data_IF_246789118419
#
_entry.id   IF_246789118419
#
_cell.length_a   1.000
_cell.length_b   1.000
_cell.length_c   1.000
_cell.angle_alpha   90.00
_cell.angle_beta   90.00
_cell.angle_gamma   90.00
#
_symmetry.space_group_name_H-M   'P 1'
#
loop_
_entity.id
_entity.type
_entity.pdbx_description
1 polymer ?
#
# COMPACT_ATOMS: atom_id res chain seq x y z
N UNK A 1 20.21 0.71 0.46
CA UNK A 1 19.30 0.69 -0.21
C UNK A 1 19.69 1.61 -0.89
N UNK A 2 19.78 1.31 -2.67
CA UNK A 2 19.34 2.37 -3.72
C UNK A 2 18.35 3.12 -3.53
N UNK A 3 18.33 4.35 -4.25
CA UNK A 3 16.65 4.58 -5.44
C UNK A 3 17.32 3.57 -6.11
N UNK A 4 16.01 3.10 -6.99
CA UNK A 4 16.06 2.29 -8.65
C UNK A 4 15.75 3.83 -9.20
N UNK A 5 16.91 2.97 -10.34
CA UNK A 5 17.14 3.87 -11.58
C UNK A 5 16.20 4.45 -12.53
N UNK A 6 15.82 5.75 -12.09
CA UNK A 6 14.64 6.22 -12.21
C UNK A 6 13.63 6.73 -11.25
N UNK A 7 14.19 6.67 -10.48
CA UNK A 7 12.85 6.78 -9.30
C UNK A 7 12.86 8.34 -8.99
N UNK A 8 13.69 9.01 -8.88
CA UNK A 8 14.23 10.54 -8.51
C UNK A 8 12.90 11.18 -7.96
N UNK A 9 11.74 11.09 -8.40
CA UNK A 9 10.85 12.13 -7.34
C UNK A 9 9.37 11.45 -7.61
N UNK A 10 8.98 11.31 -6.40
CA UNK A 10 7.67 11.20 -6.09
C UNK A 10 6.51 12.09 -6.48
N UNK A 11 5.34 12.10 -7.40
CA UNK A 11 4.30 12.73 -7.69
C UNK A 11 3.03 12.40 -7.03
N UNK A 12 2.70 12.87 -6.51
CA UNK A 12 1.00 12.56 -5.96
C UNK A 12 -0.22 13.68 -7.05
N UNK A 13 -1.17 13.24 -7.66
CA UNK A 13 -1.94 13.97 -7.78
C UNK A 13 -3.40 13.95 -7.47
N UNK A 14 -4.18 14.59 -6.55
CA UNK A 14 -5.58 14.63 -6.40
C UNK A 14 -6.31 15.23 -7.23
N UNK A 15 -7.31 14.88 -8.13
CA UNK A 15 -8.09 15.62 -9.01
C UNK A 15 -9.28 15.10 -9.43
N UNK A 16 -9.87 15.89 -9.88
CA UNK A 16 -11.82 15.85 -10.12
C UNK A 16 -11.56 14.84 -11.68
N UNK A 17 -12.23 14.06 -11.72
CA UNK A 17 -12.66 13.90 -13.40
C UNK A 17 -13.36 14.73 -14.02
N UNK A 18 -12.79 15.14 -15.30
CA UNK A 18 -13.84 16.59 -16.44
C UNK A 18 -14.39 15.19 -17.61
N UNK A 19 -13.93 14.22 -17.45
CA UNK A 19 -14.04 12.60 -18.27
C UNK A 19 -14.24 11.39 -17.91
N UNK A 20 -15.54 10.67 -17.93
CA UNK A 20 -15.00 8.97 -17.76
C UNK A 20 -13.43 8.43 -18.11
N UNK A 21 -13.11 7.95 -16.89
CA UNK A 21 -11.88 7.66 -17.04
C UNK A 21 -11.63 6.20 -17.37
N UNK A 22 -10.63 5.64 -17.99
CA UNK A 22 -10.92 4.14 -18.74
C UNK A 22 -9.34 4.21 -18.04
N UNK A 23 -9.36 2.91 -16.78
CA UNK A 23 -8.00 3.27 -15.92
C UNK A 23 -7.14 2.51 -16.88
N UNK A 24 -7.30 1.19 -17.35
CA UNK A 24 -6.32 0.81 -18.12
C UNK A 24 -5.89 1.73 -19.47
N UNK A 25 -6.12 2.76 -19.99
CA UNK A 25 -5.72 3.32 -20.73
C UNK A 25 -4.91 4.83 -19.89
N UNK A 26 -5.17 5.19 -18.64
CA UNK A 26 -4.30 6.17 -17.89
C UNK A 26 -3.21 5.83 -17.29
N UNK A 27 -3.17 4.32 -16.87
CA UNK A 27 -2.04 3.62 -16.46
C UNK A 27 -1.31 3.04 -17.48
N UNK A 28 -1.29 2.84 -18.95
CA UNK A 28 -0.39 3.11 -20.28
C UNK A 28 -0.24 4.45 -20.40
N UNK A 29 -0.67 5.19 -19.87
CA UNK A 29 0.26 6.65 -20.41
C UNK A 29 0.89 6.90 -19.68
N UNK A 30 1.07 6.87 -18.13
CA UNK A 30 1.38 6.84 -16.39
C UNK A 30 2.87 6.16 -16.99
N UNK A 31 3.05 4.79 -17.62
CA UNK A 31 3.66 3.61 -17.54
C UNK A 31 4.71 4.61 -18.93
N UNK A 32 3.90 5.38 -19.48
CA UNK A 32 5.54 5.99 -20.35
C UNK A 32 6.34 7.30 -19.77
N UNK A 33 6.12 7.48 -18.47
CA UNK A 33 6.41 8.50 -17.57
C UNK A 33 6.92 7.71 -16.62
N UNK A 34 6.57 7.00 -16.08
CA UNK A 34 7.54 6.17 -14.61
C UNK A 34 6.64 5.57 -13.92
N UNK A 35 7.28 4.72 -12.96
CA UNK A 35 6.82 3.51 -12.20
C UNK A 35 6.34 3.51 -10.89
N UNK A 36 6.13 2.46 -10.08
CA UNK A 36 5.03 2.43 -8.91
C UNK A 36 3.71 3.50 -8.99
N UNK A 37 3.32 2.66 -10.17
CA UNK A 37 1.90 3.67 -10.55
C UNK A 37 0.64 3.06 -9.30
N UNK A 38 -0.24 4.15 -8.70
CA UNK A 38 -0.95 3.68 -7.65
C UNK A 38 -2.36 4.52 -8.06
N UNK A 39 -3.33 4.76 -8.50
CA UNK A 39 -4.26 5.50 -8.82
C UNK A 39 -5.77 4.73 -8.15
N UNK A 40 -6.41 5.64 -7.56
CA UNK A 40 -7.95 5.20 -6.72
C UNK A 40 -8.80 6.33 -6.64
N UNK A 41 -9.98 5.66 -6.85
CA UNK A 41 -11.64 6.89 -7.02
C UNK A 41 -11.72 7.32 -5.36
N UNK A 42 -11.85 8.12 -4.96
CA UNK A 42 -13.02 8.19 -3.64
C UNK A 42 -13.20 10.22 -3.91
N UNK A 43 -14.18 9.72 -3.13
CA UNK A 43 -14.90 11.69 -2.92
C UNK A 43 -15.27 12.16 -4.68
N UNK A 44 -15.56 11.79 -5.36
CA UNK A 44 -15.91 11.96 -6.89
C UNK A 44 -14.44 12.59 -7.23
N UNK A 45 -13.30 12.36 -6.76
CA UNK A 45 -12.16 12.40 -7.12
C UNK A 45 -11.22 11.25 -7.05
N UNK A 46 -9.88 11.04 -7.67
CA UNK A 46 -8.84 10.45 -8.06
C UNK A 46 -7.89 10.70 -6.97
N UNK A 47 -6.84 9.97 -6.66
CA UNK A 47 -5.48 10.20 -6.37
C UNK A 47 -4.68 9.38 -7.52
N UNK A 48 -3.97 9.63 -7.94
CA UNK A 48 -2.70 9.23 -8.51
C UNK A 48 -1.73 9.50 -7.52
N UNK A 49 -0.80 8.22 -7.77
CA UNK A 49 1.08 8.42 -7.04
C UNK A 49 1.57 7.88 -8.21
N UNK A 50 2.74 8.69 -8.05
CA UNK A 50 3.77 8.00 -9.50
C UNK A 50 4.79 8.10 -9.23
N UNK A 51 6.28 7.05 -9.31
CA UNK A 51 7.18 7.77 -9.02
C UNK A 51 8.06 8.09 -10.51
N UNK A 52 8.99 8.87 -10.86
CA UNK A 52 9.46 9.50 -11.99
C UNK A 52 11.07 10.00 -12.36
N UNK A 53 11.88 10.05 -12.82
CA UNK A 53 13.17 10.21 -13.31
C UNK A 53 12.72 11.89 -12.98
N UNK A 54 14.21 12.69 -12.58
CA UNK A 54 14.19 13.72 -13.25
C UNK A 54 13.36 14.98 -13.92
N UNK A 55 13.75 14.32 -15.60
CA UNK A 55 13.37 14.73 -16.81
C UNK A 55 12.14 14.54 -17.00
N UNK A 56 11.31 13.98 -16.32
CA UNK A 56 10.03 13.79 -16.18
C UNK A 56 8.93 14.32 -15.07
N UNK A 57 9.82 14.89 -14.14
CA UNK A 57 9.30 15.60 -13.05
C UNK A 57 8.03 16.61 -13.11
N UNK A 58 7.31 16.59 -13.76
CA UNK A 58 6.45 17.43 -13.83
C UNK A 58 5.56 17.02 -14.58
N UNK A 59 5.69 15.88 -15.90
CA UNK A 59 4.85 15.32 -17.21
C UNK A 59 3.45 14.22 -16.30
N UNK A 60 3.54 13.79 -15.56
CA UNK A 60 2.29 13.47 -14.94
C UNK A 60 1.09 14.24 -14.16
N UNK A 61 1.70 16.00 -13.65
CA UNK A 61 0.61 16.40 -13.80
C UNK A 61 -0.05 17.08 -14.88
N UNK A 62 0.57 17.35 -15.88
CA UNK A 62 0.42 17.68 -17.46
C UNK A 62 -0.47 16.36 -17.82
N UNK A 63 -0.49 15.50 -17.67
CA UNK A 63 -1.02 14.30 -18.20
C UNK A 63 -2.23 14.19 -17.60
N UNK A 64 -2.63 14.43 -16.48
CA UNK A 64 -3.80 14.21 -14.77
C UNK A 64 -4.55 15.56 -15.21
N UNK A 65 -4.13 16.56 -15.58
CA UNK A 65 -5.09 17.73 -16.18
C UNK A 65 -5.48 17.57 -18.03
N UNK A 66 -4.86 16.70 -18.57
CA UNK A 66 -5.87 15.73 -20.03
C UNK A 66 -7.34 15.19 -19.38
N UNK A 67 -7.17 14.62 -18.10
CA UNK A 67 -8.53 14.01 -17.43
C UNK A 67 -9.30 14.51 -16.99
N UNK A 68 -8.64 15.46 -16.18
CA UNK A 68 -9.49 16.33 -15.52
C UNK A 68 -9.07 17.86 -14.47
N UNK A 69 -9.57 17.92 -13.83
CA UNK A 69 -9.31 19.18 -12.78
C UNK A 69 -8.05 19.02 -11.87
N UNK A 70 -6.60 19.32 -11.80
CA UNK A 70 -5.86 18.84 -10.63
C UNK A 70 -6.65 19.55 -9.81
N UNK A 71 -6.30 19.08 -8.16
CA UNK A 71 -6.94 20.05 -7.10
C UNK A 71 -5.72 19.81 -5.90
N UNK A 72 -4.89 19.38 -6.28
CA UNK A 72 -3.59 19.32 -5.23
C UNK A 72 -2.08 18.48 -6.01
N UNK A 73 -1.71 18.87 -5.77
CA UNK A 73 -0.03 18.14 -6.35
C UNK A 73 0.55 18.42 -4.79
N UNK A 74 1.27 17.08 -4.49
CA UNK A 74 2.42 16.80 -3.91
C UNK A 74 3.68 16.60 -4.61
N UNK A 75 4.67 16.55 -4.12
CA UNK A 75 6.09 16.58 -5.23
C UNK A 75 7.17 16.42 -3.86
N UNK A 76 7.96 15.16 -3.98
CA UNK A 76 8.95 14.68 -2.82
C UNK A 76 10.35 14.72 -3.73
N UNK A 77 10.99 14.97 -3.61
CA UNK A 77 12.15 14.59 -3.87
C UNK A 77 12.93 13.43 -2.93
N UNK A 78 13.10 12.02 -4.06
CA UNK A 78 12.94 11.19 -3.16
C UNK A 78 14.83 10.76 -3.00
N UNK A 79 15.38 11.31 -3.81
CA UNK A 79 17.04 12.03 -3.53
C UNK A 79 17.53 12.41 -2.45
N UNK A 80 17.22 13.53 -2.24
CA UNK A 80 17.41 14.49 -1.24
C UNK A 80 16.91 13.64 0.21
N UNK A 81 15.79 13.15 0.34
CA UNK A 81 15.19 12.50 1.31
C UNK A 81 15.99 10.98 1.45
N UNK A 82 16.84 10.43 1.04
CA UNK A 82 17.57 9.27 0.97
C UNK A 82 19.12 9.90 1.20
N UNK A 83 19.29 11.05 1.08
CA UNK A 83 20.61 11.35 2.05
C UNK A 83 20.33 11.81 3.06
N UNK A 84 19.26 12.45 3.76
CA UNK A 84 18.38 12.86 4.98
C UNK A 84 18.89 11.79 6.22
N UNK A 85 17.91 10.54 5.36
CA UNK A 85 17.71 9.08 5.94
C UNK A 85 18.82 8.33 6.62
N UNK A 86 19.75 8.65 6.44
CA UNK A 86 21.45 7.93 6.69
C UNK A 86 21.28 7.76 8.32
N UNK A 87 20.72 8.97 9.12
CA UNK A 87 21.05 8.89 10.51
C UNK A 87 19.67 8.56 11.64
N UNK A 88 18.59 8.56 10.93
CA UNK A 88 17.46 7.23 11.33
C UNK A 88 16.27 6.94 10.29
N UNK A 89 15.99 6.17 10.68
CA UNK A 89 14.84 5.18 9.45
C UNK A 89 13.59 5.79 9.75
N UNK A 90 13.12 6.81 10.02
CA UNK A 90 11.78 7.66 10.23
C UNK A 90 10.81 7.82 9.59
N UNK A 91 9.73 6.42 9.39
CA UNK A 91 9.49 6.66 8.17
C UNK A 91 7.66 7.26 8.95
N UNK A 92 7.69 8.67 8.55
CA UNK A 92 6.62 9.69 9.09
C UNK A 92 6.25 10.96 8.54
N UNK A 93 5.03 11.40 7.98
CA UNK A 93 4.86 12.66 7.65
C UNK A 93 4.55 13.64 8.13
N UNK A 94 4.66 14.95 8.55
CA UNK A 94 3.88 15.83 9.12
C UNK A 94 2.50 15.74 9.28
N UNK A 95 1.94 16.41 10.43
CA UNK A 95 1.00 16.48 10.42
C UNK A 95 0.44 17.86 10.99
N UNK A 96 -0.47 18.19 10.40
CA UNK A 96 -0.97 19.46 10.81
C UNK A 96 -2.04 19.37 11.66
N UNK A 97 -2.38 20.36 12.59
CA UNK A 97 -3.11 20.71 13.55
C UNK A 97 -5.22 20.60 13.18
N UNK A 98 -5.79 19.83 13.46
CA UNK A 98 -7.15 18.90 13.05
C UNK A 98 -7.37 18.47 11.71
N UNK A 99 -6.18 18.21 11.27
CA UNK A 99 -5.89 16.96 9.79
C UNK A 99 -6.12 15.76 10.32
N UNK A 100 -6.92 14.68 9.89
CA UNK A 100 -7.02 13.04 9.50
C UNK A 100 -5.38 12.29 9.83
N UNK A 101 -4.99 12.32 10.79
CA UNK A 101 -3.66 10.80 10.27
C UNK A 101 -3.83 9.63 10.45
N UNK A 102 -3.15 8.84 9.78
CA UNK A 102 -2.92 7.94 9.42
C UNK A 102 -2.00 6.50 10.19
N UNK A 103 -2.38 5.92 10.61
CA UNK A 103 -1.20 4.61 11.34
C UNK A 103 -0.96 3.61 10.78
N UNK A 104 -0.01 3.35 10.05
CA UNK A 104 -0.12 1.75 9.35
C UNK A 104 1.25 0.98 9.81
N UNK A 105 0.81 -0.04 10.38
CA UNK A 105 1.61 -0.98 10.57
C UNK A 105 1.93 -2.07 9.08
N UNK A 106 3.64 -2.16 9.07
CA UNK A 106 3.96 -2.21 8.22
C UNK A 106 5.18 -3.08 8.10
N UNK A 107 5.52 -4.43 7.10
CA UNK A 107 6.36 -5.21 7.05
C UNK A 107 7.71 -4.24 6.18
N UNK A 108 9.04 -4.45 6.91
CA UNK A 108 9.99 -3.90 6.36
C UNK A 108 10.03 -2.53 5.79
N UNK A 109 11.51 -1.88 5.49
CA UNK A 109 11.05 -0.74 4.47
C UNK A 109 10.77 -0.60 3.41
N UNK A 110 10.61 -1.38 2.35
CA UNK A 110 10.34 -0.96 1.37
C UNK A 110 8.75 -0.57 1.35
N UNK A 111 7.84 -1.54 2.19
CA UNK A 111 6.44 -1.10 1.91
C UNK A 111 6.17 0.12 3.02
N UNK A 112 7.30 0.57 3.73
CA UNK A 112 7.13 1.56 4.77
C UNK A 112 7.29 2.50 4.29
N UNK A 113 8.54 2.67 3.10
CA UNK A 113 8.38 3.72 1.79
C UNK A 113 6.99 4.07 1.48
N UNK A 114 6.18 2.96 0.70
CA UNK A 114 5.20 3.31 0.02
C UNK A 114 3.86 3.95 0.80
N UNK A 115 3.77 3.06 2.49
CA UNK A 115 2.71 3.82 3.31
C UNK A 115 3.15 5.22 3.48
N UNK A 116 4.67 5.73 3.67
CA UNK A 116 4.92 7.12 3.46
C UNK A 116 4.52 7.90 2.16
N UNK A 117 4.42 7.39 1.01
CA UNK A 117 4.30 8.19 -0.30
C UNK A 117 2.72 8.46 -0.05
N UNK A 118 1.86 7.60 -0.05
CA UNK A 118 0.49 7.39 0.37
C UNK A 118 0.00 8.70 1.43
N UNK A 119 1.38 8.88 1.90
CA UNK A 119 0.58 9.76 3.22
C UNK A 119 0.47 9.55 4.62
N UNK A 120 0.51 8.55 4.97
CA UNK A 120 0.51 7.75 6.42
C UNK A 120 1.64 8.76 7.15
N UNK A 121 0.58 9.31 8.53
CA UNK A 121 1.62 9.95 9.28
C UNK A 121 2.67 9.30 10.36
N UNK A 122 2.34 8.07 10.13
CA UNK A 122 3.34 6.88 11.35
C UNK A 122 3.39 5.51 11.10
N UNK A 123 4.10 5.13 10.14
CA UNK A 123 4.08 3.80 10.43
C UNK A 123 4.79 3.19 11.38
N UNK A 124 4.43 2.16 11.89
CA UNK A 124 4.87 1.05 12.95
C UNK A 124 5.43 -0.34 12.35
N UNK A 125 6.34 -0.30 12.77
CA UNK A 125 6.85 -1.99 12.14
C UNK A 125 6.37 -3.16 13.22
N UNK A 126 5.71 -4.24 11.97
CA UNK A 126 4.87 -5.25 11.90
C UNK A 126 5.29 -6.25 11.03
N UNK A 127 4.20 -7.88 11.15
CA UNK A 127 4.21 -8.49 9.95
C UNK A 127 4.19 -10.00 10.61
N UNK A 128 4.38 -10.68 9.54
CA UNK A 128 3.69 -12.14 10.04
C UNK A 128 3.93 -12.41 11.27
N UNK A 129 5.62 -12.03 12.37
CA UNK A 129 5.96 -12.53 13.32
C UNK A 129 6.45 -11.97 14.27
N UNK A 130 6.26 -10.19 13.82
CA UNK A 130 6.21 -9.09 14.53
C UNK A 130 4.59 -8.62 14.58
N UNK A 131 3.71 -8.84 15.54
CA UNK A 131 2.63 -7.92 15.91
C UNK A 131 3.07 -6.97 17.05
N UNK A 132 3.20 -5.65 16.74
CA UNK A 132 3.02 -4.78 17.84
C UNK A 132 1.89 -4.72 18.87
N UNK A 133 2.57 -3.80 19.76
CA UNK A 133 1.52 -4.46 21.12
C UNK A 133 0.32 -3.50 21.07
N UNK A 134 -0.61 -3.24 21.63
CA UNK A 134 -1.39 -2.06 21.93
C UNK A 134 -0.83 -0.99 22.58
N UNK A 135 0.01 -1.53 23.28
CA UNK A 135 0.92 -0.22 24.31
C UNK A 135 1.82 0.58 22.63
N UNK A 136 2.51 -0.30 21.82
CA UNK A 136 3.05 0.06 20.61
C UNK A 136 2.38 1.53 19.64
N UNK A 137 1.29 0.51 19.48
CA UNK A 137 0.51 1.52 18.39
C UNK A 137 -0.46 2.61 18.71
N UNK A 138 -0.92 2.50 20.44
CA UNK A 138 -0.98 3.54 21.29
C UNK A 138 0.25 4.84 21.03
N UNK A 139 1.90 4.33 21.45
CA UNK A 139 2.14 5.14 21.53
C UNK A 139 2.75 5.85 20.07
N UNK A 140 2.18 5.41 19.10
CA UNK A 140 2.60 5.52 17.40
C UNK A 140 1.55 7.17 16.92
N UNK A 141 0.45 7.54 17.66
CA UNK A 141 -0.42 8.32 17.35
C UNK A 141 -0.51 9.50 18.47
N UNK A 142 0.06 8.94 19.81
CA UNK A 142 -0.83 9.92 21.36
C UNK A 142 0.39 11.26 20.85
N UNK A 143 1.20 11.79 21.13
CA UNK A 143 1.72 12.67 20.30
C UNK A 143 1.74 13.78 19.32
N UNK A 144 0.86 13.23 18.45
CA UNK A 144 0.00 13.34 16.84
C UNK A 144 -0.51 14.72 17.49
N UNK A 145 -0.06 15.84 16.42
CA UNK A 145 -0.95 17.29 16.94
C UNK A 145 -2.42 17.04 16.06
N UNK A 146 -2.83 16.26 16.22
CA UNK A 146 -4.54 15.93 15.76
C UNK A 146 -4.96 15.00 16.29
N UNK A 147 -6.54 15.30 17.12
CA UNK A 147 -7.49 14.16 17.36
C UNK A 147 -8.17 13.52 16.62
N UNK A 148 -7.71 13.02 15.47
CA UNK A 148 -8.44 12.21 14.32
C UNK A 148 -7.63 11.36 13.36
N UNK A 149 -7.88 9.96 14.52
CA UNK A 149 -6.63 8.99 13.89
C UNK A 149 -7.74 7.98 13.17
N UNK A 150 -6.43 7.15 12.24
CA UNK A 150 -7.30 6.03 11.70
C UNK A 150 -6.05 5.10 11.54
N UNK A 151 -6.02 3.94 12.17
CA UNK A 151 -5.26 2.88 12.28
C UNK A 151 -5.41 1.90 11.19
N UNK A 152 -4.89 1.30 10.51
CA UNK A 152 -4.35 0.00 9.38
C UNK A 152 -3.27 -0.88 10.07
N UNK A 153 -4.06 -1.84 10.58
CA UNK A 153 -3.30 -3.25 11.07
C UNK A 153 -3.00 -3.96 9.95
N UNK A 154 -2.99 -4.07 8.72
CA UNK A 154 -2.27 -4.29 7.48
C UNK A 154 -2.18 -5.90 8.26
N UNK A 155 -2.66 -6.77 8.71
CA UNK A 155 -2.47 -8.07 9.37
C UNK A 155 -3.84 -8.26 10.09
N UNK A 156 -4.51 -9.79 10.26
CA UNK A 156 -5.43 -10.16 10.98
C UNK A 156 -5.12 -10.24 12.13
N UNK A 157 -3.77 -10.90 12.13
CA UNK A 157 -3.17 -10.84 13.79
C UNK A 157 -3.58 -9.83 15.07
N UNK A 158 -3.01 -8.39 13.72
CA UNK A 158 -2.78 -7.35 14.76
C UNK A 158 -4.43 -6.13 15.15
N UNK A 159 -5.62 -6.91 14.68
CA UNK A 159 -6.34 -6.16 14.01
C UNK A 159 -7.13 -6.01 15.98
N UNK A 160 -7.01 -7.08 17.23
CA UNK A 160 -7.00 -6.96 18.45
C UNK A 160 -6.63 -5.66 18.99
N UNK A 161 -5.18 -6.02 18.69
CA UNK A 161 -4.35 -4.94 19.25
C UNK A 161 -4.78 -3.34 19.31
N UNK A 162 -4.80 -3.16 17.87
CA UNK A 162 -5.17 -1.80 17.29
C UNK A 162 -6.63 -1.52 17.79
N UNK A 163 -7.67 -2.33 18.02
CA UNK A 163 -9.26 -1.87 18.32
C UNK A 163 -9.20 -1.26 20.18
N UNK A 164 -7.92 -2.45 20.36
CA UNK A 164 -7.59 -2.17 22.17
C UNK A 164 -7.12 -1.17 21.90
N UNK A 165 -6.53 -0.28 21.39
CA UNK A 165 -5.06 0.77 21.00
C UNK A 165 -6.64 1.89 21.04
N UNK A 166 -7.41 1.18 20.45
CA UNK A 166 -8.75 3.07 20.26
C UNK A 166 -9.44 2.57 21.37
N UNK A 167 -9.60 1.56 22.24
CA UNK A 167 -10.73 1.61 23.38
C UNK A 167 -9.68 2.94 24.27
N UNK A 168 -8.53 2.61 24.43
CA UNK A 168 -8.14 3.13 25.39
C UNK A 168 -6.94 4.39 25.11
N UNK A 169 -7.45 4.99 24.49
CA UNK A 169 -7.09 6.09 23.55
C UNK A 169 -7.89 7.35 24.10
N UNK A 170 -7.61 8.33 24.15
CA UNK A 170 -8.83 9.72 24.55
C UNK A 170 -8.71 10.35 23.47
N UNK A 171 -8.56 10.09 22.12
CA UNK A 171 -8.49 10.84 20.61
C UNK A 171 -10.12 9.84 20.02
N UNK A 172 -10.13 10.75 18.49
CA UNK A 172 -11.22 10.47 17.66
C UNK A 172 -10.45 8.92 17.22
N UNK A 173 -10.87 7.93 17.21
CA UNK A 173 -10.04 6.71 16.53
C UNK A 173 -11.07 5.66 16.04
N UNK A 174 -10.53 5.61 14.76
CA UNK A 174 -10.97 4.58 13.94
C UNK A 174 -10.35 3.40 13.63
N UNK A 175 -10.95 2.68 13.41
CA UNK A 175 -9.57 1.01 13.16
C UNK A 175 -10.05 0.69 11.73
N UNK A 176 -9.56 0.56 10.65
CA UNK A 176 -9.96 0.14 9.15
C UNK A 176 -9.65 -1.51 9.20
N UNK A 177 -10.90 -2.56 9.18
CA UNK A 177 -9.93 -3.36 9.53
C UNK A 177 -9.41 -4.46 8.42
N UNK A 178 -7.78 -3.47 8.12
CA UNK A 178 -7.34 -4.32 6.77
C UNK A 178 -6.56 -5.42 7.15
N UNK A 179 -6.76 -6.33 6.50
CA UNK A 179 -6.42 -8.06 6.71
C UNK A 179 -4.90 -8.20 6.06
N UNK A 180 -4.57 -7.57 4.88
CA UNK A 180 -3.12 -7.50 4.34
C UNK A 180 -2.53 -5.76 4.06
N UNK A 181 -1.33 -5.84 3.03
CA UNK A 181 -0.77 -4.79 2.88
C UNK A 181 -1.23 -3.88 1.63
N UNK A 182 -1.93 -4.54 0.51
CA UNK A 182 -2.51 -4.07 -0.60
C UNK A 182 -3.36 -3.59 0.01
N UNK A 183 -4.85 -3.92 1.10
CA UNK A 183 -6.12 -3.47 1.83
C UNK A 183 -5.67 -2.07 2.44
N UNK A 184 -4.41 -2.21 2.82
CA UNK A 184 -3.84 -0.96 3.64
C UNK A 184 -3.21 0.10 2.15
N UNK A 185 -3.03 -0.21 1.52
CA UNK A 185 -2.65 0.52 0.46
C UNK A 185 -3.87 0.91 -0.70
N UNK A 186 -4.88 0.38 -0.83
CA UNK A 186 -6.05 1.48 -1.84
C UNK A 186 -6.91 1.94 -0.43
N UNK A 187 -7.10 1.75 0.85
CA UNK A 187 -7.56 2.57 1.78
C UNK A 187 -6.79 3.85 1.89
N UNK A 188 -5.27 3.96 2.23
CA UNK A 188 -4.63 5.33 1.42
C UNK A 188 -5.08 6.20 0.55
N UNK A 189 -5.22 5.38 -0.57
CA UNK A 189 -5.98 6.14 -1.66
C UNK A 189 -7.02 6.91 -1.48
N UNK A 190 -8.04 6.44 -0.38
CA UNK A 190 -9.10 7.47 -0.24
C UNK A 190 -8.40 8.50 0.64
N UNK A 191 -7.55 8.41 1.46
CA UNK A 191 -7.61 9.74 2.67
C UNK A 191 -7.02 11.17 1.88
N UNK A 192 -8.15 11.52 2.30
CA UNK A 192 -8.03 13.25 2.45
C UNK A 192 -7.95 13.61 3.70
N UNK A 193 -6.84 14.10 4.38
CA UNK A 193 -6.10 14.64 5.03
C UNK A 193 -7.36 15.44 5.73
N UNK A 194 -8.06 16.39 5.16
CA UNK A 194 -8.64 18.00 5.65
C UNK A 194 -10.09 17.75 5.25
N UNK A 195 -10.78 16.04 4.82
CA UNK A 195 -12.12 15.64 4.99
C UNK A 195 -12.13 15.67 5.89
N UNK A 196 -13.65 15.62 5.54
CA UNK A 196 -15.14 15.30 7.32
C UNK A 196 -14.36 13.61 7.18
N UNK A 197 -14.09 12.74 8.96
CA UNK A 197 -13.58 12.13 9.66
C UNK A 197 -14.31 10.72 9.27
N UNK A 198 -15.68 10.79 8.89
CA UNK A 198 -16.42 9.52 8.97
C UNK A 198 -16.75 9.16 7.87
N UNK A 199 -16.99 10.07 6.99
CA UNK A 199 -16.84 9.97 5.59
C UNK A 199 -15.69 9.42 4.40
N UNK A 200 -14.51 9.78 5.46
CA UNK A 200 -13.25 9.08 4.82
C UNK A 200 -13.23 7.29 5.50
N UNK A 201 -13.79 7.52 6.78
CA UNK A 201 -13.34 6.10 7.33
C UNK A 201 -14.29 5.40 6.87
N UNK A 202 -15.31 5.53 6.14
CA UNK A 202 -16.80 4.72 5.42
C UNK A 202 -15.78 4.35 4.43
N UNK A 203 -15.48 5.52 3.07
CA UNK A 203 -14.80 5.17 2.14
C UNK A 203 -13.16 4.49 2.01
N UNK A 204 -12.49 4.46 3.04
CA UNK A 204 -11.57 3.15 3.32
C UNK A 204 -12.00 1.90 3.77
N UNK A 205 -13.43 1.90 4.32
CA UNK A 205 -13.80 0.41 4.61
C UNK A 205 -14.16 -0.21 3.33
N UNK A 206 -14.82 0.89 2.35
CA UNK A 206 -15.55 0.46 1.05
C UNK A 206 -14.30 -0.28 -0.04
N UNK A 207 -13.09 0.65 0.27
CA UNK A 207 -11.90 0.15 -0.80
C UNK A 207 -12.00 -1.21 -0.58
N UNK A 208 -11.69 -1.59 0.88
CA UNK A 208 -11.42 -2.73 1.23
C UNK A 208 -11.51 -3.96 -0.12
N UNK A 209 -12.62 -4.15 -0.02
CA UNK A 209 -13.42 -4.99 -1.36
C UNK A 209 -13.06 -4.95 -2.82
N UNK A 210 -12.07 -3.99 -2.95
CA UNK A 210 -11.46 -3.32 -4.58
C UNK A 210 -10.43 -4.29 -4.60
N UNK A 211 -9.86 -5.19 -3.97
CA UNK A 211 -8.47 -5.43 -4.15
C UNK A 211 -8.35 -6.68 -3.97
N UNK A 212 -7.73 -7.75 -4.80
CA UNK A 212 -7.26 -9.24 -4.14
C UNK A 212 -5.95 -8.83 -4.14
N UNK A 213 -5.96 -9.98 -2.97
CA UNK A 213 -4.35 -10.42 -2.20
C UNK A 213 -3.58 -11.26 -2.52
N UNK A 214 -2.83 -11.19 -2.95
CA UNK A 214 -1.83 -12.14 -3.57
C UNK A 214 -0.64 -12.11 -2.50
N UNK A 215 -0.02 -13.35 -1.98
CA UNK A 215 1.04 -13.75 -1.22
C UNK A 215 1.75 -14.94 -1.36
N UNK A 216 3.14 -14.92 -1.75
CA UNK A 216 4.11 -15.80 -1.73
C UNK A 216 4.91 -16.15 -1.17
N UNK A 217 5.03 -17.31 0.30
CA UNK A 217 5.91 -17.67 0.92
C UNK A 217 6.31 -18.64 0.71
N UNK A 218 7.46 -19.19 2.14
CA UNK A 218 8.01 -20.65 2.13
C UNK A 218 7.39 -21.32 3.32
N UNK A 219 6.86 -22.52 2.93
CA UNK A 219 6.35 -23.57 3.90
C UNK A 219 7.14 -23.57 5.09
N UNK A 220 6.62 -23.52 6.40
CA UNK A 220 7.70 -23.15 7.59
C UNK A 220 7.74 -24.86 7.88
N UNK A 221 6.91 -25.76 7.40
CA UNK A 221 5.75 -27.10 8.18
C UNK A 221 5.24 -27.80 7.03
N UNK A 222 5.00 -29.31 7.18
CA UNK A 222 4.47 -29.76 6.30
C UNK A 222 3.24 -29.82 7.45
N UNK A 223 2.14 -29.85 6.07
CA UNK A 223 0.57 -29.97 6.48
C UNK A 223 -0.19 -30.11 5.07
N UNK A 224 -1.44 -30.78 5.81
CA UNK A 224 -2.76 -30.79 5.08
C UNK A 224 -3.78 -29.59 5.44
N UNK A 225 -4.13 -28.70 4.21
CA UNK A 225 -5.38 -27.62 4.29
C UNK A 225 -5.90 -27.59 3.16
N UNK A 226 -6.91 -27.88 3.45
CA UNK A 226 -7.80 -27.55 2.46
C UNK A 226 -8.10 -28.96 1.14
N UNK A 227 -7.34 -29.96 1.60
CA UNK A 227 -6.52 -30.88 1.05
C UNK A 227 -5.88 -30.39 0.09
N UNK A 228 -5.38 -29.53 0.06
CA UNK A 228 -3.84 -29.34 -0.06
C UNK A 228 -2.75 -29.78 0.48
N UNK A 229 -1.95 -30.55 0.12
CA UNK A 229 -0.11 -31.16 1.01
C UNK A 229 0.14 -30.09 0.48
N UNK A 230 1.35 -29.57 1.70
CA UNK A 230 1.77 -29.04 2.00
C UNK A 230 3.45 -29.25 2.33
N UNK A 231 4.30 -29.56 1.59
CA UNK A 231 5.91 -29.86 2.29
C UNK A 231 6.54 -28.53 2.86
N UNK A 232 7.03 -28.95 3.99
CA UNK A 232 8.28 -27.38 4.41
C UNK A 232 9.54 -27.48 3.41
N UNK A 233 9.04 -26.43 3.22
CA UNK A 233 10.34 -25.83 2.65
C UNK A 233 9.45 -25.75 0.36
N UNK A 234 8.32 -26.16 0.69
CA UNK A 234 7.56 -25.71 -0.72
C UNK A 234 7.26 -24.19 -0.96
N UNK A 235 7.28 -23.63 -2.15
CA UNK A 235 6.16 -22.35 -2.24
C UNK A 235 5.18 -22.66 -2.27
N UNK A 236 4.55 -21.63 -1.24
CA UNK A 236 3.18 -21.60 -0.97
C UNK A 236 2.98 -20.45 -0.91
N UNK A 237 1.05 -20.56 -1.88
CA UNK A 237 0.12 -18.95 -2.58
C UNK A 237 -0.88 -19.07 -1.42
N UNK A 238 -0.95 -17.57 -1.14
CA UNK A 238 -2.28 -17.15 -0.34
C UNK A 238 -3.07 -16.61 -1.49
N UNK A 239 -4.30 -16.62 -1.37
CA UNK A 239 -5.36 -15.66 -2.21
C UNK A 239 -5.90 -14.98 -0.74
N UNK A 240 -5.61 -13.89 -0.56
CA UNK A 240 -6.66 -13.07 0.44
C UNK A 240 -6.23 -14.05 1.91
N UNK A 241 -5.37 -14.58 1.56
CA UNK A 241 -4.85 -15.28 3.43
C UNK A 241 -5.17 -16.64 3.25
N UNK A 242 -5.74 -16.94 1.74
CA UNK A 242 -6.17 -18.43 2.29
C UNK A 242 -4.91 -19.73 1.45
N UNK A 243 -5.13 -20.66 1.90
CA UNK A 243 -3.88 -21.40 0.72
C UNK A 243 -4.54 -22.05 -0.17
N UNK A 244 -3.94 -21.53 -1.20
CA UNK A 244 -4.47 -22.03 -2.61
C UNK A 244 -3.29 -23.00 -3.44
N UNK A 245 -1.91 -23.08 -3.14
CA UNK A 245 -1.70 -23.67 -4.05
C UNK A 245 0.09 -23.99 -3.18
N UNK A 246 0.63 -25.14 -3.64
CA UNK A 246 2.44 -25.53 -2.86
C UNK A 246 2.94 -26.31 -3.91
N UNK A 247 3.77 -26.07 -3.60
CA UNK A 247 4.86 -26.39 -5.38
C UNK A 247 6.33 -26.04 -4.73
N UNK A 248 7.72 -27.04 -5.00
CA UNK A 248 8.76 -26.80 -5.35
C UNK A 248 9.01 -25.96 -6.06
N UNK A 249 8.50 -25.45 -7.14
CA UNK A 249 8.51 -24.80 -7.87
C UNK A 249 7.98 -23.33 -7.82
N UNK A 250 8.64 -22.10 -7.49
CA UNK A 250 8.37 -20.88 -7.20
C UNK A 250 7.30 -20.49 -8.67
N UNK A 251 7.85 -20.51 -9.66
CA UNK A 251 6.96 -20.28 -10.84
C UNK A 251 5.30 -20.43 -11.17
N UNK A 252 5.57 -22.00 -10.76
CA UNK A 252 4.74 -22.96 -10.92
C UNK A 252 3.43 -22.05 -9.67
N UNK A 253 3.73 -21.68 -8.31
CA UNK A 253 3.03 -21.19 -7.47
C UNK A 253 2.38 -19.83 -8.15
N UNK A 254 3.15 -19.01 -8.86
CA UNK A 254 2.98 -17.54 -8.99
C UNK A 254 2.02 -17.93 -10.06
N UNK A 255 1.98 -19.03 -11.05
CA UNK A 255 1.09 -19.01 -12.22
C UNK A 255 -0.54 -19.48 -11.60
N UNK A 256 -0.56 -20.70 -10.44
CA UNK A 256 -1.50 -21.21 -10.24
C UNK A 256 -2.32 -20.01 -9.48
N UNK A 257 -1.60 -19.08 -8.49
CA UNK A 257 -2.04 -17.49 -7.96
C UNK A 257 -2.78 -16.93 -8.88
N UNK A 258 -2.23 -16.48 -10.03
CA UNK A 258 -2.56 -15.48 -10.46
C UNK A 258 -3.65 -16.26 -11.50
N UNK A 259 -3.78 -17.35 -11.81
CA UNK A 259 -4.98 -18.12 -12.35
C UNK A 259 -6.40 -18.07 -11.44
N UNK A 260 -6.02 -18.33 -10.25
CA UNK A 260 -7.15 -18.08 -9.03
C UNK A 260 -7.42 -17.08 -8.81
N UNK A 261 -6.86 -16.06 -9.09
CA UNK A 261 -7.33 -14.53 -8.52
C UNK A 261 -7.75 -14.01 -9.70
N UNK A 262 -8.24 -14.84 -10.93
CA UNK A 262 -8.49 -14.43 -12.27
C UNK A 262 -8.69 -13.15 -12.79
N UNK A 263 -7.08 -12.96 -12.77
CA UNK A 263 -6.30 -12.15 -12.99
C UNK A 263 -6.46 -11.34 -14.62
N UNK A 264 -7.18 -12.47 -15.27
CA UNK A 264 -7.76 -11.85 -16.81
C UNK A 264 -8.89 -10.59 -16.79
N UNK A 265 -9.82 -11.10 -15.56
CA UNK A 265 -10.84 -10.37 -15.40
C UNK A 265 -10.32 -9.44 -14.30
N UNK A 266 -9.10 -8.56 -14.21
CA UNK A 266 -8.74 -7.59 -13.57
C UNK A 266 -7.50 -6.85 -14.51
N UNK A 267 -7.87 -5.42 -13.89
CA UNK A 267 -7.25 -4.25 -14.69
C UNK A 267 -5.42 -3.81 -14.41
N UNK A 268 -5.09 -4.23 -13.82
CA UNK A 268 -3.69 -3.99 -12.95
C UNK A 268 -3.60 -4.83 -11.82
N UNK A 269 -2.36 -5.32 -11.98
CA UNK A 269 -1.64 -6.41 -11.17
C UNK A 269 -0.20 -5.80 -10.95
N UNK A 270 0.06 -4.67 -9.21
CA UNK A 270 1.04 -4.62 -8.90
C UNK A 270 1.69 -5.83 -8.19
N UNK A 271 2.65 -5.86 -8.25
CA UNK A 271 4.02 -6.55 -7.69
C UNK A 271 4.40 -6.20 -6.63
N UNK A 272 4.60 -6.85 -4.98
CA UNK A 272 5.88 -6.27 -4.51
C UNK A 272 6.58 -7.65 -4.34
N UNK A 273 8.11 -7.31 -5.01
CA UNK A 273 8.85 -8.47 -4.30
C UNK A 273 9.65 -8.46 -3.06
N UNK A 274 9.54 -9.32 -2.12
CA UNK A 274 10.61 -9.27 -1.05
C UNK A 274 12.16 -9.19 -1.26
N UNK A 275 13.54 -9.17 -1.17
CA UNK A 275 14.84 -8.82 -0.46
C UNK A 275 15.61 -10.22 -1.53
N UNK A 276 14.49 -11.39 -1.46
CA UNK A 276 15.16 -12.91 -2.23
C UNK A 276 14.85 -12.89 -3.69
N UNK A 277 13.93 -12.14 -3.86
CA UNK A 277 13.50 -12.03 -5.54
C UNK A 277 14.36 -11.71 -6.21
N UNK A 278 14.64 -12.00 -7.39
CA UNK A 278 15.41 -11.24 -8.45
C UNK A 278 14.35 -10.77 -9.88
N UNK A 279 14.62 -9.17 -10.22
CA UNK A 279 13.83 -9.03 -11.64
C UNK A 279 13.68 -9.80 -12.41
N UNK A 280 14.71 -10.62 -12.77
CA UNK A 280 14.34 -11.95 -13.87
C UNK A 280 13.48 -12.77 -13.69
N UNK A 281 13.03 -13.19 -12.24
CA UNK A 281 12.27 -14.06 -11.68
C UNK A 281 10.45 -13.67 -11.65
N UNK A 282 10.67 -11.71 -11.93
CA UNK A 282 9.19 -11.27 -12.15
C UNK A 282 9.13 -10.94 -13.51
N UNK A 283 10.36 -11.17 -14.51
CA UNK A 283 10.07 -10.49 -16.02
C UNK A 283 9.59 -11.71 -16.39
N UNK A 284 9.96 -13.02 -16.36
CA UNK A 284 10.07 -14.60 -16.34
C UNK A 284 7.93 -14.60 -16.17
N UNK A 285 7.56 -13.93 -14.97
CA UNK A 285 5.86 -14.05 -14.43
C UNK A 285 5.12 -13.19 -16.09
N UNK A 286 5.99 -12.29 -16.65
CA UNK A 286 4.94 -10.81 -17.33
C UNK A 286 4.92 -11.56 -18.41
N UNK A 287 6.19 -12.63 -19.18
CA UNK A 287 5.69 -13.52 -20.28
C UNK A 287 4.78 -14.08 -20.62
#
# INVERSE_FOLDING_TARGET
>A
GEIEEGQDFEIVVDFIPTREIILNELYTDLSEIGTSIQVGEGDEMYRMHIHVPTENKYKPIDLISEYGTVRKVYIENLIEQMQELESSVDFSNPVEEGQIAVVAISPGTGISKIFKSLGVAKVVSGGQTMNPSTQDILQSFENLPTNKVIILPNNKNILMASEAAKNVSVKDVSVIPTKNIPQGMVACLRLNPTGDFNDIVEEMNESLEEVESGEITTATRSIEINGIKVKKGEAIALLNGELVSSSKSLMKVCQELLEKANTEEREHITIFQGENATQSMVDDLVE
#
